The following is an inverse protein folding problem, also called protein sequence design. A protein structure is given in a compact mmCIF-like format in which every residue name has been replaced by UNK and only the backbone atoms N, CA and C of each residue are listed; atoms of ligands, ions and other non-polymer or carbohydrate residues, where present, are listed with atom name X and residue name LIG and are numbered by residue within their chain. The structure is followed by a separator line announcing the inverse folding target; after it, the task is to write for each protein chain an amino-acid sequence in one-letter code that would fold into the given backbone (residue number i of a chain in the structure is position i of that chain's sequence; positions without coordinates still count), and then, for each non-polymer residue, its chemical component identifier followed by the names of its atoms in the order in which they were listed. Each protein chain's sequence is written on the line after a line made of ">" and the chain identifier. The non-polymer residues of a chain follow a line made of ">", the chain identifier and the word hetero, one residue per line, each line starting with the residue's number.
data_IF_159693464128
#
_entry.id   IF_159693464128
#
_cell.length_a   1.000
_cell.length_b   1.000
_cell.length_c   1.000
_cell.angle_alpha   90.00
_cell.angle_beta   90.00
_cell.angle_gamma   90.00
#
_symmetry.space_group_name_H-M   'P 1'
#
loop_
_entity.id
_entity.type
_entity.pdbx_description
1 polymer ?
#
# COMPACT_ATOMS: atom_id res chain seq x y z
N UNK A 1 11.43 0.65 -6.33
CA UNK A 1 10.53 -0.28 -6.19
C UNK A 1 9.20 -0.08 -6.61
N UNK A 2 8.55 -0.48 -7.27
CA UNK A 2 6.76 -0.32 -7.13
C UNK A 2 6.54 -2.10 -6.50
N UNK A 3 5.26 -1.48 -5.61
CA UNK A 3 4.71 -2.26 -4.93
C UNK A 3 2.81 -2.23 -4.92
N UNK A 4 2.22 -2.93 -5.37
CA UNK A 4 0.54 -3.17 -5.34
C UNK A 4 -0.16 -3.56 -4.15
N UNK A 5 -0.44 -2.68 -3.29
CA UNK A 5 -0.88 -3.26 -2.10
C UNK A 5 -2.82 -3.41 -1.64
N UNK A 6 -3.13 -4.66 -1.22
CA UNK A 6 -4.94 -4.19 -1.21
C UNK A 6 -4.90 -4.58 0.35
N UNK A 7 -5.69 -4.05 1.11
CA UNK A 7 -6.10 -4.13 2.42
C UNK A 7 -7.85 -4.02 2.38
N UNK A 8 -8.44 -5.03 2.95
CA UNK A 8 -9.76 -5.61 2.64
C UNK A 8 -10.19 -5.63 4.21
N UNK A 9 -11.50 -5.04 4.34
CA UNK A 9 -11.92 -4.17 5.39
C UNK A 9 -12.51 -5.81 6.05
N UNK A 10 -12.65 -6.04 7.79
CA UNK A 10 -12.72 -6.66 8.02
C UNK A 10 -14.05 -7.72 7.90
N UNK A 11 -13.92 -8.64 7.36
CA UNK A 11 -14.97 -9.46 7.13
C UNK A 11 -16.26 -8.98 5.62
N UNK A 12 -15.12 -8.33 4.80
CA UNK A 12 -15.86 -7.64 3.65
C UNK A 12 -17.33 -6.91 3.62
N UNK A 13 -16.70 -5.69 5.14
CA UNK A 13 -18.03 -5.35 5.34
C UNK A 13 -17.71 -3.73 4.31
N UNK A 14 -18.74 -3.32 4.05
CA UNK A 14 -19.13 -2.32 3.06
C UNK A 14 -18.93 -0.66 4.38
N UNK A 15 -17.64 -0.52 4.72
CA UNK A 15 -17.83 0.90 5.16
C UNK A 15 -16.90 1.59 5.22
N UNK A 16 -16.61 1.61 4.15
CA UNK A 16 -15.67 2.41 3.82
C UNK A 16 -16.88 3.35 2.44
N UNK A 17 -17.09 4.77 2.44
CA UNK A 17 -17.17 5.85 1.51
C UNK A 17 -16.54 6.32 0.27
N UNK A 18 -17.07 7.52 -0.40
CA UNK A 18 -16.27 8.50 -1.15
C UNK A 18 -15.66 8.81 -0.23
N UNK A 19 -15.54 9.61 0.50
CA UNK A 19 -15.12 10.92 1.76
C UNK A 19 -14.46 9.99 2.70
N UNK A 20 -14.42 8.75 2.98
CA UNK A 20 -13.70 8.15 3.75
C UNK A 20 -12.42 7.76 2.64
N UNK A 21 -12.53 7.31 1.33
CA UNK A 21 -11.52 7.23 0.56
C UNK A 21 -10.25 8.71 0.38
N UNK A 22 -10.88 9.78 -0.22
CA UNK A 22 -10.52 11.05 -0.13
C UNK A 22 -9.68 11.03 1.42
N UNK A 23 -10.23 10.97 2.42
CA UNK A 23 -9.03 11.14 3.69
C UNK A 23 -7.81 9.91 3.54
N UNK A 24 -8.50 8.96 2.91
CA UNK A 24 -7.87 7.53 3.29
C UNK A 24 -6.32 8.07 2.41
N UNK A 25 -6.45 8.49 1.39
CA UNK A 25 -5.38 8.91 -0.05
C UNK A 25 -4.63 10.18 1.18
N UNK A 26 -5.12 10.59 1.65
CA UNK A 26 -4.23 11.50 2.32
C UNK A 26 -3.31 11.31 3.29
N UNK A 27 -3.85 10.15 4.33
CA UNK A 27 -3.58 9.98 5.36
C UNK A 27 -2.28 8.76 4.43
N UNK A 28 -2.62 7.90 3.24
CA UNK A 28 -1.52 6.70 3.23
C UNK A 28 -0.66 8.03 2.42
N UNK A 29 -0.47 8.80 1.71
CA UNK A 29 0.63 9.98 1.27
C UNK A 29 0.99 10.10 2.35
N UNK A 30 0.60 10.88 3.80
CA UNK A 30 1.51 10.88 4.46
C UNK A 30 2.45 9.80 5.39
N UNK A 31 1.67 8.48 6.02
CA UNK A 31 2.44 7.41 5.90
C UNK A 31 3.94 7.03 5.17
N UNK A 32 3.81 7.20 3.88
CA UNK A 32 4.15 7.16 2.84
C UNK A 32 5.38 7.54 2.87
N UNK A 33 5.07 9.05 3.04
CA UNK A 33 6.26 10.39 3.14
C UNK A 33 7.50 10.23 4.18
N UNK A 34 6.90 9.39 5.45
CA UNK A 34 7.49 9.45 6.83
C UNK A 34 8.37 7.98 6.77
N UNK A 35 8.15 7.38 5.82
CA UNK A 35 8.88 5.97 4.92
C UNK A 35 9.87 6.07 3.92
N UNK A 36 9.94 7.59 3.75
CA UNK A 36 10.89 7.67 1.77
C UNK A 36 9.74 6.74 1.22
N UNK A 37 9.05 6.73 1.30
CA UNK A 37 7.88 5.92 0.13
C UNK A 37 7.06 7.10 -0.57
N UNK A 38 6.47 6.86 -1.91
CA UNK A 38 5.76 7.95 -2.36
C UNK A 38 4.41 7.19 -2.86
N UNK A 39 3.08 7.76 -2.47
CA UNK A 39 1.87 6.91 -2.92
C UNK A 39 1.96 7.62 -4.10
N UNK A 40 1.94 6.55 -5.48
CA UNK A 40 1.40 7.16 -6.90
C UNK A 40 -0.03 6.97 -7.22
N UNK A 41 -0.51 5.83 -6.93
CA UNK A 41 -2.39 5.93 -6.64
C UNK A 41 -2.76 5.30 -5.56
N UNK A 42 -4.24 5.48 -5.21
CA UNK A 42 -5.06 5.30 -4.25
C UNK A 42 -6.66 5.32 -4.67
N UNK A 43 -7.24 4.06 -5.10
CA UNK A 43 -8.29 3.97 -5.08
C UNK A 43 -9.06 2.82 -4.52
N UNK A 44 -10.34 2.07 -4.45
CA UNK A 44 -10.77 1.29 -3.72
C UNK A 44 -12.08 1.28 -4.01
N UNK A 45 -13.09 0.50 -3.69
CA UNK A 45 -14.09 -0.09 -3.09
C UNK A 45 -15.37 0.24 -2.37
N UNK A 46 -16.46 0.12 -1.11
CA UNK A 46 -16.90 -0.03 0.09
C UNK A 46 -15.98 -0.61 1.17
N UNK A 47 -15.69 -1.72 0.54
CA UNK A 47 -15.06 -2.84 1.53
C UNK A 47 -13.56 -3.35 1.21
N UNK A 48 -12.70 -2.60 0.27
CA UNK A 48 -11.42 -2.62 0.03
C UNK A 48 -10.49 -1.11 -0.78
N UNK A 49 -9.56 -1.54 -0.39
CA UNK A 49 -8.50 -0.09 -1.14
C UNK A 49 -7.05 -0.68 -1.56
N UNK A 50 -7.27 -0.07 -2.88
CA UNK A 50 -5.74 -0.61 -3.51
C UNK A 50 -5.05 0.62 -3.56
N UNK A 51 -3.60 0.16 -3.14
CA UNK A 51 -2.52 1.26 -3.13
C UNK A 51 -1.50 0.71 -4.35
N UNK A 52 -0.75 1.76 -5.44
CA UNK A 52 0.07 1.27 -5.73
C UNK A 52 1.42 2.46 -5.30
N UNK A 53 2.49 1.71 -4.21
CA UNK A 53 3.56 2.60 -3.50
C UNK A 53 5.15 2.37 -4.50
N UNK A 54 5.45 3.86 -4.75
CA UNK A 54 7.10 3.67 -4.97
C UNK A 54 7.79 3.24 -3.69
N UNK A 55 8.46 2.58 -3.08
CA UNK A 55 9.46 2.58 -1.56
C UNK A 55 11.06 2.03 -2.18
N UNK A 56 11.47 2.67 -1.03
CA UNK A 56 13.00 2.03 -1.45
C UNK A 56 13.51 0.72 -0.88
N UNK A 57 14.38 0.08 -1.94
CA UNK A 57 14.72 -1.50 -1.52
C UNK A 57 14.66 -2.03 -0.56
N UNK A 58 15.26 -1.29 0.38
CA UNK A 58 16.23 -1.46 1.99
C UNK A 58 14.95 -1.84 2.65
N UNK A 59 13.41 -1.39 2.57
CA UNK A 59 12.68 -0.73 3.39
C UNK A 59 11.52 -2.24 3.12
N UNK A 60 11.46 -2.92 4.55
CA UNK A 60 10.20 -3.93 4.31
C UNK A 60 8.76 -3.46 4.33
N UNK A 61 8.34 -4.27 2.96
CA UNK A 61 7.02 -4.22 2.90
C UNK A 61 5.78 -4.41 4.13
N UNK A 62 6.36 -5.15 4.69
CA UNK A 62 5.35 -5.62 5.93
C UNK A 62 5.41 -4.31 7.07
N UNK A 63 6.48 -3.97 7.13
CA UNK A 63 6.69 -2.78 8.30
C UNK A 63 5.58 -1.04 7.56
N UNK A 64 5.91 -1.28 6.21
CA UNK A 64 4.96 0.12 5.93
C UNK A 64 3.44 -0.27 5.65
N UNK A 65 3.00 -1.89 5.64
CA UNK A 65 2.02 -1.95 5.48
C UNK A 65 1.09 -2.13 6.97
N UNK A 66 2.14 -2.20 8.09
CA UNK A 66 1.48 -2.09 9.55
C UNK A 66 1.71 -0.72 9.60
N UNK A 67 1.98 0.37 9.44
CA UNK A 67 1.94 1.34 9.84
C UNK A 67 0.96 2.00 8.84
N UNK A 68 0.50 1.79 7.62
CA UNK A 68 -0.61 2.47 7.00
C UNK A 68 -1.94 1.55 7.70
N UNK A 69 -2.36 0.61 7.64
CA UNK A 69 -3.20 -0.27 8.17
C UNK A 69 -3.88 0.65 9.32
N UNK A 70 -2.63 0.57 10.59
CA UNK A 70 -2.65 0.90 11.84
C UNK A 70 -2.98 2.68 11.96
N UNK A 71 -2.48 3.74 11.27
CA UNK A 71 -2.74 5.18 11.03
C UNK A 71 -3.89 5.21 10.34
N UNK A 72 -4.25 4.47 9.50
CA UNK A 72 -5.73 4.91 8.74
C UNK A 72 -6.89 4.27 9.33
N UNK A 73 -6.76 3.54 10.10
CA UNK A 73 -7.49 2.51 11.44
C UNK A 73 -7.77 3.77 12.39
N UNK A 74 -6.68 4.43 12.75
CA UNK A 74 -7.06 5.18 14.13
C UNK A 74 -7.31 6.67 13.55
N UNK A 75 -6.98 7.18 12.23
CA UNK A 75 -7.33 8.34 11.99
C UNK A 75 -8.79 8.20 11.52
N UNK A 76 -9.05 7.67 10.81
CA UNK A 76 -10.66 6.92 10.25
C UNK A 76 -11.54 6.67 11.72
N UNK A 77 -10.81 6.38 12.78
CA UNK A 77 -12.03 6.49 13.83
C UNK A 77 -12.13 7.77 14.69
N UNK A 78 -10.90 8.51 14.68
CA UNK A 78 -11.29 9.97 14.93
C UNK A 78 -11.76 10.77 14.17
N UNK A 79 -11.92 10.75 13.10
CA UNK A 79 -12.42 11.99 12.31
C UNK A 79 -14.10 11.25 12.34
N UNK A 80 -14.16 9.85 11.56
CA UNK A 80 -15.51 9.80 11.51
C UNK A 80 -16.70 8.36 12.64
N UNK A 81 -17.40 8.35 12.59
CA UNK A 81 -18.38 7.24 13.38
C UNK A 81 -18.39 6.17 12.31
N UNK A 82 -16.92 5.24 12.73
CA UNK A 82 -16.64 4.20 11.48
C UNK A 82 -17.87 2.81 12.34
N UNK A 83 -18.30 2.17 11.48
CA UNK A 83 -18.78 0.82 12.03
C UNK A 83 -17.42 -0.34 11.64
N UNK A 84 -17.09 -1.01 12.78
CA UNK A 84 -16.21 -1.46 13.17
C UNK A 84 -16.31 -3.02 13.72
N UNK A 85 -15.45 -4.08 13.71
CA UNK A 85 -15.99 -5.57 14.57
C UNK A 85 -14.94 -5.52 15.30
N UNK A 86 -15.43 -5.39 16.46
CA UNK A 86 -14.37 -5.48 17.97
C UNK A 86 -13.65 -4.70 18.21
N UNK A 87 -13.51 -3.27 17.20
CA UNK A 87 -12.86 -2.32 17.50
C UNK A 87 -11.49 -2.46 16.28
N UNK A 88 -11.64 -3.39 15.05
CA UNK A 88 -10.98 -3.40 14.06
C UNK A 88 -11.37 -3.08 12.89
N UNK A 89 -11.21 -2.13 12.00
CA UNK A 89 -11.81 -1.73 10.41
C UNK A 89 -11.35 -2.78 9.68
N UNK A 90 -9.45 -3.49 9.48
CA UNK A 90 -9.08 -4.32 8.06
C UNK A 90 -9.38 -5.62 8.84
N UNK A 91 -9.12 -6.39 7.86
CA UNK A 91 -8.56 -7.75 8.24
C UNK A 91 -7.42 -8.03 8.41
N UNK A 92 -6.73 -8.81 9.14
CA UNK A 92 -5.14 -8.66 9.63
C UNK A 92 -4.43 -9.16 8.21
N UNK A 93 -4.68 -10.06 7.16
CA UNK A 93 -4.41 -10.13 5.81
C UNK A 93 -4.10 -8.93 4.99
N UNK A 94 -3.12 -8.63 4.21
CA UNK A 94 -3.14 -8.17 3.31
C UNK A 94 -2.32 -8.82 1.73
N UNK A 95 -2.96 -7.85 0.18
CA UNK A 95 -2.05 -8.50 -0.72
C UNK A 95 -0.84 -7.58 -0.40
N UNK A 96 -0.06 -7.91 -1.59
CA UNK A 96 1.30 -7.47 -1.73
C UNK A 96 1.78 -8.30 -3.61
N UNK A 97 2.07 -7.25 -4.37
CA UNK A 97 2.60 -7.77 -5.71
C UNK A 97 3.48 -6.89 -6.20
N UNK A 98 4.78 -7.26 -6.54
CA UNK A 98 5.06 -6.40 -7.35
C UNK A 98 5.29 -5.69 -8.56
N UNK A 99 5.43 -4.47 -8.96
CA UNK A 99 5.32 -3.48 -10.38
C UNK A 99 6.34 -3.27 -10.69
N UNK A 100 6.64 -3.55 -12.27
CA UNK A 100 7.53 -2.44 -13.03
C UNK A 100 9.23 -3.25 -12.86
N UNK A 101 9.40 -4.36 -12.73
CA UNK A 101 10.26 -5.08 -12.98
C UNK A 101 10.86 -4.75 -14.92
N UNK A 102 12.32 -4.44 -15.15
CA UNK A 102 12.55 -4.23 -16.40
C UNK A 102 12.16 -5.91 -16.95
N UNK A 103 11.63 -5.91 -17.94
CA UNK A 103 11.83 -6.84 -18.72
C UNK A 103 13.02 -8.16 -18.94
N UNK A 104 12.61 -9.46 -18.67
CA UNK A 104 13.77 -10.31 -18.49
C UNK A 104 14.48 -10.08 -19.58
N UNK A 105 14.02 -9.86 -20.48
CA UNK A 105 15.14 -9.38 -21.78
C UNK A 105 16.19 -9.08 -21.64
N UNK A 106 15.53 -7.33 -20.79
CA UNK A 106 16.76 -5.85 -20.85
C UNK A 106 17.41 -6.07 -19.61
N UNK A 107 16.86 -7.48 -18.88
CA UNK A 107 18.43 -7.38 -17.53
C UNK A 107 18.91 -8.59 -18.14
N UNK A 108 18.54 -9.54 -19.08
CA UNK A 108 19.49 -10.85 -19.57
C UNK A 108 20.55 -9.54 -20.66
N UNK A 109 20.38 -9.12 -21.15
CA UNK A 109 21.04 -8.24 -22.65
C UNK A 109 21.58 -7.24 -21.61
N UNK A 110 21.43 -6.79 -20.22
CA UNK A 110 22.55 -5.92 -19.30
C UNK A 110 23.33 -6.57 -18.69
N UNK A 111 23.23 -7.50 -18.46
CA UNK A 111 24.32 -9.11 -18.44
C UNK A 111 24.99 -9.09 -18.88
N UNK A 112 24.96 -9.27 -19.75
CA UNK A 112 25.34 -10.21 -21.58
C UNK A 112 26.72 -8.79 -21.96
N UNK A 113 26.00 -7.90 -21.55
CA UNK A 113 26.72 -6.80 -22.17
C UNK A 113 27.67 -6.08 -20.86
N UNK A 114 27.87 -6.33 -19.90
CA UNK A 114 28.64 -6.27 -18.65
C UNK A 114 30.31 -6.72 -19.18
N UNK A 115 31.11 -5.86 -18.82
CA UNK A 115 32.69 -5.64 -19.28
C UNK A 115 33.25 -7.02 -18.13
N UNK A 116 33.80 -8.08 -19.14
CA UNK A 116 34.43 -8.97 -18.16
C UNK A 116 35.50 -8.93 -17.51
N UNK A 117 36.40 -8.64 -16.22
CA UNK A 117 37.54 -8.30 -16.06
C UNK A 117 38.10 -9.21 -16.63
N UNK A 118 39.44 -8.78 -17.17
CA UNK A 118 40.68 -8.97 -17.85
C UNK A 118 41.62 -10.27 -16.46
#
# INVERSE_FOLDING_TARGET
>A
MHVHLVFVTKYRRNVLTNQHHDFLREVFAKVCADFGATLSECNGEDDHVHLLVEYPPQMAVSKLVNSLKGVASRRLKQHFRMRTYRGHLWSPSYFAASCGGAPLSIIQQYVENQRRPS
#
